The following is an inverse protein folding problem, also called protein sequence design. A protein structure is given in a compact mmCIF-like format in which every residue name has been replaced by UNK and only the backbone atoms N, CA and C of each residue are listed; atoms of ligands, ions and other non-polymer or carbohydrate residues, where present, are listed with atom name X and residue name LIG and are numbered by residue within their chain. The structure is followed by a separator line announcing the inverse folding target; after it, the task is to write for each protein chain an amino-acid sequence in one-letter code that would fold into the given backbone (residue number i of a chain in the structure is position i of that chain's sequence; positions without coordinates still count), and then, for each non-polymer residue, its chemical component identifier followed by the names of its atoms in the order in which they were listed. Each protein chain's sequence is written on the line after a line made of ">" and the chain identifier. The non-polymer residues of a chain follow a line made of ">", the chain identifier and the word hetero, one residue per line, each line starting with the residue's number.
data_IF_081446790212
#
_entry.id   IF_081446790212
#
_cell.length_a   1.000
_cell.length_b   1.000
_cell.length_c   1.000
_cell.angle_alpha   90.00
_cell.angle_beta   90.00
_cell.angle_gamma   90.00
#
_symmetry.space_group_name_H-M   'P 1'
#
loop_
_entity.id
_entity.type
_entity.pdbx_description
1 polymer ?
#
# COMPACT_ATOMS: atom_id res chain seq x y z
N UNK A 1 -14.47 -4.09 32.23
CA UNK A 1 -14.70 -4.83 30.71
C UNK A 1 -14.24 -3.54 29.62
N UNK A 2 -13.19 -4.33 28.86
CA UNK A 2 -12.65 -3.20 28.13
C UNK A 2 -13.03 -2.82 26.75
N UNK A 3 -13.51 -1.57 26.67
CA UNK A 3 -14.16 -0.86 25.63
C UNK A 3 -12.72 -0.89 24.37
N UNK A 4 -12.66 -2.35 23.95
CA UNK A 4 -11.34 -2.05 22.70
C UNK A 4 -12.38 -1.49 21.73
N UNK A 5 -11.57 -0.47 20.97
CA UNK A 5 -12.49 -0.25 19.87
C UNK A 5 -11.84 -0.94 18.47
N UNK A 6 -12.88 -0.88 17.61
CA UNK A 6 -12.25 -2.18 16.31
C UNK A 6 -10.80 -1.45 16.06
N UNK A 7 -10.90 0.06 15.77
CA UNK A 7 -9.62 -0.18 15.19
C UNK A 7 -8.12 -0.56 16.12
N UNK A 8 -8.26 -0.95 17.52
CA UNK A 8 -6.97 -0.82 18.27
C UNK A 8 -7.09 -2.66 18.25
N UNK A 9 -7.93 -3.02 17.55
CA UNK A 9 -7.71 -4.60 16.78
C UNK A 9 -6.93 -4.63 16.28
N UNK A 10 -5.80 -5.46 15.85
CA UNK A 10 -4.83 -6.70 15.21
C UNK A 10 -5.66 -6.52 13.75
N UNK A 11 -4.70 -6.26 12.45
CA UNK A 11 -5.57 -6.11 11.30
C UNK A 11 -6.16 -7.19 10.59
N UNK A 12 -5.49 -8.58 11.24
CA UNK A 12 -6.24 -9.58 10.69
C UNK A 12 -7.00 -9.52 11.36
N UNK A 13 -7.21 -9.65 12.53
CA UNK A 13 -8.81 -9.26 13.38
C UNK A 13 -9.76 -8.60 12.65
N UNK A 14 -9.46 -7.66 12.89
CA UNK A 14 -10.18 -6.28 11.87
C UNK A 14 -10.82 -7.39 10.79
N UNK A 15 -9.91 -7.16 9.90
CA UNK A 15 -10.45 -8.36 8.68
C UNK A 15 -11.42 -9.60 8.78
N UNK A 16 -11.10 -10.11 9.73
CA UNK A 16 -11.66 -11.63 10.32
C UNK A 16 -13.31 -10.62 10.62
N UNK A 17 -13.38 -9.92 11.38
CA UNK A 17 -14.78 -9.57 11.98
C UNK A 17 -15.81 -9.10 11.30
N UNK A 18 -14.79 -7.90 9.52
CA UNK A 18 -15.79 -7.57 8.81
C UNK A 18 -15.91 -8.61 7.90
N UNK A 19 -15.46 -9.38 7.76
CA UNK A 19 -15.97 -10.64 6.54
C UNK A 19 -16.84 -11.28 7.15
N UNK A 20 -16.88 -11.67 8.67
CA UNK A 20 -18.26 -12.28 9.44
C UNK A 20 -19.01 -11.12 9.26
N UNK A 21 -18.99 -10.41 10.10
CA UNK A 21 -20.09 -8.74 10.01
C UNK A 21 -21.02 -9.33 7.79
N UNK A 22 -20.18 -9.14 7.15
CA UNK A 22 -20.90 -9.28 5.92
C UNK A 22 -21.46 -10.46 5.38
N UNK A 23 -20.67 -11.57 6.20
CA UNK A 23 -21.23 -13.01 5.76
C UNK A 23 -22.53 -13.08 6.56
N UNK A 24 -22.83 -12.50 7.49
CA UNK A 24 -24.07 -12.72 8.70
C UNK A 24 -25.11 -12.77 8.31
N UNK A 25 -25.37 -11.86 7.19
CA UNK A 25 -26.82 -11.41 6.23
C UNK A 25 -26.86 -12.27 5.08
N UNK A 26 -25.93 -13.36 4.93
CA UNK A 26 -26.15 -14.66 4.43
C UNK A 26 -26.28 -14.24 3.00
N UNK A 27 -25.46 -13.31 2.28
CA UNK A 27 -25.36 -13.14 0.91
C UNK A 27 -24.92 -14.27 -0.32
N UNK A 28 -25.46 -14.20 -1.36
CA UNK A 28 -25.42 -15.39 -2.58
C UNK A 28 -24.00 -15.66 -2.59
N UNK A 29 -23.18 -14.34 -2.93
CA UNK A 29 -22.05 -14.02 -2.79
C UNK A 29 -21.10 -13.11 -2.11
N UNK A 30 -19.83 -13.43 -1.45
CA UNK A 30 -19.33 -12.11 -0.60
C UNK A 30 -17.97 -12.30 -1.53
N UNK A 31 -17.80 -11.14 -1.83
CA UNK A 31 -16.31 -10.19 -2.37
C UNK A 31 -15.73 -10.03 -1.40
N UNK A 32 -14.46 -10.49 -1.62
CA UNK A 32 -13.47 -9.87 -0.28
C UNK A 32 -12.13 -9.57 -1.42
N UNK A 33 -11.85 -8.26 -1.08
CA UNK A 33 -10.71 -7.29 -1.91
C UNK A 33 -9.43 -7.40 -1.07
N UNK A 34 -8.67 -8.16 -1.79
CA UNK A 34 -7.50 -8.63 -1.30
C UNK A 34 -6.84 -8.59 0.29
N UNK A 35 -7.74 -9.80 1.23
CA UNK A 35 -7.57 -10.02 2.31
C UNK A 35 -6.21 -9.97 2.88
N UNK A 36 -5.40 -10.25 2.60
CA UNK A 36 -3.96 -10.67 2.31
C UNK A 36 -2.81 -9.17 2.82
N UNK A 37 -3.44 -8.28 2.09
CA UNK A 37 -3.15 -7.14 1.46
C UNK A 37 -1.50 -6.95 3.40
N UNK A 38 -0.89 -6.14 3.50
CA UNK A 38 -0.25 -5.69 4.49
C UNK A 38 -0.17 -6.35 5.26
N UNK A 39 -0.76 -7.55 5.56
CA UNK A 39 -0.28 -8.74 6.72
C UNK A 39 1.35 -9.48 6.78
N UNK A 40 1.37 -9.53 7.84
CA UNK A 40 2.41 -10.78 8.47
C UNK A 40 2.48 -11.93 7.94
N UNK A 41 3.94 -12.35 7.43
CA UNK A 41 3.55 -13.79 7.06
C UNK A 41 2.23 -14.64 7.85
N UNK A 42 2.61 -14.86 8.93
CA UNK A 42 1.59 -15.96 10.03
C UNK A 42 -0.05 -15.16 10.02
N UNK A 43 -0.16 -14.10 9.92
CA UNK A 43 -1.49 -13.59 9.77
C UNK A 43 -1.95 -14.05 8.61
N UNK A 44 -1.36 -13.92 7.60
CA UNK A 44 -1.47 -14.38 5.91
C UNK A 44 -2.09 -15.90 6.28
N UNK A 45 -1.27 -16.69 6.55
CA UNK A 45 -1.54 -18.36 7.07
C UNK A 45 -3.09 -18.31 7.70
N UNK A 46 -3.44 -17.27 8.72
CA UNK A 46 -4.48 -17.03 9.48
C UNK A 46 -5.67 -16.89 9.15
N UNK A 47 -5.36 -15.99 8.00
CA UNK A 47 -6.50 -15.38 7.34
C UNK A 47 -7.06 -16.04 6.14
N UNK A 48 -5.95 -16.50 5.85
CA UNK A 48 -6.40 -17.72 4.50
C UNK A 48 -7.10 -18.94 5.24
N UNK A 49 -6.74 -19.78 6.43
CA UNK A 49 -7.75 -20.77 6.64
C UNK A 49 -9.13 -20.61 7.36
N UNK A 50 -8.88 -19.15 7.49
CA UNK A 50 -9.70 -18.56 8.31
C UNK A 50 -11.26 -18.43 6.86
N UNK A 51 -11.14 -17.38 6.02
CA UNK A 51 -12.03 -17.71 4.55
C UNK A 51 -11.63 -19.21 4.29
N UNK A 52 -10.99 -20.24 4.16
CA UNK A 52 -11.19 -21.06 3.45
C UNK A 52 -11.88 -22.11 4.32
N UNK A 53 -12.52 -21.72 5.51
CA UNK A 53 -13.18 -22.55 6.66
C UNK A 53 -14.59 -21.33 6.00
N UNK A 54 -14.46 -19.88 5.71
CA UNK A 54 -15.77 -19.48 5.39
C UNK A 54 -16.72 -19.90 3.85
N UNK A 55 -15.96 -20.56 3.68
CA UNK A 55 -16.06 -21.24 1.79
C UNK A 55 -16.56 -22.41 2.11
N UNK A 56 -16.92 -23.07 3.05
CA UNK A 56 -17.82 -24.09 3.08
C UNK A 56 -19.10 -23.77 3.46
N UNK A 57 -19.56 -22.46 3.67
CA UNK A 57 -20.84 -22.05 3.85
C UNK A 57 -21.41 -20.93 3.45
N UNK A 58 -20.19 -19.89 2.52
CA UNK A 58 -20.73 -19.02 1.78
C UNK A 58 -19.57 -18.73 0.08
N UNK A 59 -20.27 -18.63 -0.33
CA UNK A 59 -19.74 -18.92 -1.53
C UNK A 59 -19.14 -17.42 -2.11
N UNK A 60 -17.67 -17.42 -2.13
CA UNK A 60 -16.67 -16.18 -1.92
C UNK A 60 -16.10 -16.27 -3.33
N UNK A 61 -15.82 -14.91 -4.05
CA UNK A 61 -15.23 -14.17 -4.74
C UNK A 61 -13.90 -13.39 -4.29
N UNK A 62 -12.97 -14.16 -4.23
CA UNK A 62 -11.51 -13.14 -3.68
C UNK A 62 -10.61 -12.92 -4.39
N UNK A 63 -10.39 -11.40 -4.59
CA UNK A 63 -9.43 -10.95 -5.44
C UNK A 63 -7.82 -10.97 -4.39
N UNK A 64 -6.74 -11.34 -5.66
CA UNK A 64 -5.52 -11.66 -4.79
C UNK A 64 -4.42 -11.24 -5.67
N UNK A 65 -3.02 -10.64 -5.80
CA UNK A 65 -2.24 -10.30 -6.63
C UNK A 65 -0.88 -11.29 -5.76
N UNK A 66 -1.21 -12.42 -5.07
CA UNK A 66 -0.03 -13.43 -5.01
C UNK A 66 -0.89 -14.57 -5.77
N UNK A 67 -0.16 -15.33 -6.80
CA UNK A 67 -0.26 -16.76 -6.74
C UNK A 67 -0.18 -17.58 -6.06
N UNK A 68 0.78 -18.08 -5.16
CA UNK A 68 0.90 -18.40 -4.67
C UNK A 68 -0.50 -18.96 -3.41
N UNK A 69 -1.23 -17.64 -3.08
CA UNK A 69 -1.89 -17.51 -2.11
C UNK A 69 -3.41 -17.97 -2.98
N UNK A 70 -3.71 -17.22 -4.16
CA UNK A 70 -4.62 -17.65 -4.92
C UNK A 70 -4.61 -19.23 -5.68
N UNK A 71 -3.60 -20.04 -5.40
CA UNK A 71 -2.95 -21.62 -5.75
C UNK A 71 -3.46 -22.11 -4.52
N UNK A 72 -3.62 -21.54 -3.22
CA UNK A 72 -3.73 -22.38 -1.93
C UNK A 72 -5.05 -22.48 -1.86
N UNK A 73 -6.25 -20.84 -2.23
CA UNK A 73 -7.08 -20.68 -1.39
C UNK A 73 -8.49 -20.91 -2.97
N UNK A 74 -7.75 -20.75 -3.78
CA UNK A 74 -9.36 -20.89 -4.81
C UNK A 74 -9.45 -22.08 -5.22
N UNK A 75 -10.50 -22.66 -5.61
CA UNK A 75 -10.85 -23.98 -5.95
C UNK A 75 -11.41 -23.50 -7.35
N UNK A 76 -11.39 -22.40 -8.26
CA UNK A 76 -11.45 -21.88 -9.63
C UNK A 76 -10.73 -20.86 -9.33
N UNK A 77 -10.02 -20.54 -10.89
CA UNK A 77 -9.40 -18.87 -11.10
C UNK A 77 -10.16 -18.33 -12.27
N UNK A 78 -10.09 -16.89 -11.95
CA UNK A 78 -10.85 -16.05 -13.06
C UNK A 78 -9.74 -14.82 -13.13
N UNK A 79 -8.85 -15.14 -14.55
CA UNK A 79 -7.93 -14.41 -14.97
C UNK A 79 -8.45 -13.34 -15.55
N UNK A 80 -8.07 -11.53 -15.60
CA UNK A 80 -8.87 -10.68 -16.30
C UNK A 80 -7.83 -9.97 -16.89
N UNK A 81 -7.77 -9.78 -17.85
CA UNK A 81 -6.87 -8.85 -18.56
C UNK A 81 -7.06 -7.85 -19.62
N UNK A 82 -6.82 -7.24 -19.81
CA UNK A 82 -7.22 -6.03 -21.34
C UNK A 82 -8.61 -6.13 -21.24
N UNK A 83 -9.68 -5.82 -19.81
CA UNK A 83 -11.17 -5.73 -19.86
C UNK A 83 -11.86 -7.16 -20.06
N UNK A 84 -10.93 -8.45 -20.93
CA UNK A 84 -11.80 -9.26 -20.66
C UNK A 84 -11.54 -10.53 -19.92
N UNK A 85 -12.08 -11.46 -19.37
CA UNK A 85 -12.03 -12.63 -19.05
C UNK A 85 -10.88 -13.69 -20.04
N UNK A 86 -10.16 -13.48 -19.76
CA UNK A 86 -8.71 -14.21 -20.08
C UNK A 86 -9.01 -15.84 -19.53
N UNK A 87 -9.15 -16.03 -18.60
CA UNK A 87 -9.02 -17.74 -17.82
C UNK A 87 -10.58 -17.74 -16.79
N UNK A 88 -10.89 -18.62 -16.81
CA UNK A 88 -12.00 -19.35 -16.27
C UNK A 88 -12.19 -21.23 -16.17
N UNK A 89 -11.64 -21.46 -14.63
CA UNK A 89 -11.73 -22.74 -14.42
C UNK A 89 -10.84 -22.86 -13.40
N UNK A 90 -10.70 -23.92 -13.11
CA UNK A 90 -10.33 -24.86 -11.75
C UNK A 90 -8.96 -24.43 -12.00
N UNK A 91 -8.66 -24.37 -10.40
CA UNK A 91 -6.50 -23.79 -9.86
C UNK A 91 -6.01 -24.89 -10.47
N UNK A 92 -6.23 -26.09 -10.95
CA UNK A 92 -5.40 -26.78 -10.89
C UNK A 92 -4.79 -26.80 -12.65
N UNK A 93 -5.96 -26.48 -13.49
CA UNK A 93 -5.72 -25.82 -15.09
C UNK A 93 -4.99 -24.99 -15.19
N UNK A 94 -5.52 -24.01 -14.44
CA UNK A 94 -4.64 -22.85 -14.59
C UNK A 94 -3.13 -22.36 -14.19
N UNK A 95 -2.67 -23.48 -13.35
CA UNK A 95 -1.08 -23.78 -12.76
C UNK A 95 -0.75 -25.09 -13.64
N UNK A 96 -1.20 -25.90 -14.71
CA UNK A 96 -0.71 -26.41 -15.19
C UNK A 96 0.55 -26.45 -16.05
N UNK A 97 1.27 -27.59 -15.90
CA UNK A 97 3.19 -27.05 -16.48
C UNK A 97 3.38 -26.68 -18.08
N UNK A 98 1.60 -27.12 -18.72
CA UNK A 98 1.80 -26.44 -20.29
C UNK A 98 -0.41 -25.95 -20.32
N UNK A 99 0.21 -24.89 -20.69
CA UNK A 99 -1.65 -24.32 -20.86
C UNK A 99 -1.43 -23.99 -22.08
N UNK A 100 -2.34 -24.17 -23.24
CA UNK A 100 -2.95 -24.05 -24.28
C UNK A 100 -3.56 -22.42 -24.52
N UNK A 101 -3.64 -21.98 -23.44
CA UNK A 101 -3.23 -20.62 -23.39
C UNK A 101 -2.33 -19.55 -22.95
N UNK A 102 -1.55 -18.61 -24.36
CA UNK A 102 -0.30 -18.14 -24.08
C UNK A 102 -0.49 -17.10 -23.19
N UNK A 103 -1.94 -16.20 -23.04
CA UNK A 103 -1.68 -15.52 -21.93
C UNK A 103 -1.76 -15.78 -19.92
N UNK A 104 -2.48 -17.36 -19.86
CA UNK A 104 -2.09 -17.68 -19.05
C UNK A 104 -0.94 -18.14 -18.56
N UNK A 105 -0.45 -18.76 -19.28
CA UNK A 105 1.38 -19.03 -19.51
C UNK A 105 2.49 -17.94 -19.18
N UNK A 106 1.72 -17.02 -20.18
CA UNK A 106 2.51 -15.85 -19.71
C UNK A 106 2.34 -15.18 -18.10
N UNK A 107 1.08 -15.12 -17.87
CA UNK A 107 1.02 -14.45 -16.34
C UNK A 107 1.65 -15.68 -15.33
N UNK A 108 1.73 -16.69 -15.67
CA UNK A 108 2.46 -18.21 -14.46
C UNK A 108 3.35 -17.95 -14.47
N UNK A 109 4.48 -17.69 -15.63
CA UNK A 109 5.49 -17.82 -15.62
C UNK A 109 5.91 -15.97 -15.36
N UNK A 110 5.82 -15.33 -15.42
CA UNK A 110 6.00 -13.35 -14.91
C UNK A 110 5.37 -13.28 -14.23
N UNK A 111 4.21 -13.57 -13.64
CA UNK A 111 3.52 -12.48 -12.89
C UNK A 111 2.58 -11.34 -13.35
N UNK A 112 2.23 -11.17 -14.52
CA UNK A 112 2.43 -10.28 -15.05
C UNK A 112 1.58 -10.53 -16.69
N UNK A 113 0.74 -9.95 -17.06
CA UNK A 113 0.30 -10.05 -18.60
C UNK A 113 0.40 -8.71 -19.28
N UNK A 114 1.17 -8.58 -20.98
CA UNK A 114 1.51 -7.73 -21.87
C UNK A 114 0.13 -7.21 -22.44
N UNK A 115 -0.88 -7.29 -21.84
CA UNK A 115 -1.79 -6.90 -22.75
C UNK A 115 -2.56 -5.30 -22.15
N UNK A 116 -2.70 -4.24 -23.26
CA UNK A 116 -2.85 -3.09 -22.69
C UNK A 116 -4.55 -3.23 -22.20
N UNK A 117 -4.64 -2.19 -20.58
CA UNK A 117 -5.72 -1.92 -20.64
C UNK A 117 -6.63 -1.54 -21.08
N UNK A 118 -8.09 -1.82 -21.75
CA UNK A 118 -9.12 -0.96 -22.19
C UNK A 118 -9.36 0.44 -22.35
N UNK A 119 -8.99 1.35 -21.44
CA UNK A 119 -8.47 2.83 -21.37
C UNK A 119 -6.95 3.17 -21.29
N UNK A 120 -6.28 1.84 -21.45
CA UNK A 120 -4.95 2.44 -21.94
C UNK A 120 -4.72 3.81 -23.02
N UNK A 121 -4.24 4.89 -22.86
CA UNK A 121 -3.78 5.56 -23.94
C UNK A 121 -2.95 5.02 -24.55
N UNK A 122 -3.27 5.62 -26.35
CA UNK A 122 -2.23 5.05 -27.06
C UNK A 122 -0.63 5.25 -26.98
N UNK A 123 -0.36 6.73 -26.20
CA UNK A 123 0.85 7.34 -25.98
C UNK A 123 1.78 6.49 -24.89
N UNK A 124 0.50 5.94 -24.21
CA UNK A 124 1.60 4.86 -22.96
C UNK A 124 1.42 3.42 -23.73
N UNK A 125 1.33 2.89 -24.73
CA UNK A 125 1.59 1.79 -25.44
C UNK A 125 3.15 1.88 -25.92
N UNK A 126 3.76 0.54 -26.11
CA UNK A 126 5.10 0.63 -27.04
C UNK A 126 4.50 0.35 -28.21
N UNK A 127 4.97 0.70 -29.48
CA UNK A 127 4.85 1.06 -30.98
C UNK A 127 4.29 -0.08 -31.29
N UNK A 128 4.63 -1.48 -30.60
CA UNK A 128 4.12 -2.89 -31.58
C UNK A 128 3.02 -2.98 -30.42
N UNK A 129 2.54 -2.22 -29.42
CA UNK A 129 1.50 -3.06 -28.46
C UNK A 129 -0.16 -3.00 -29.63
N UNK A 130 -0.24 -4.15 -29.62
CA UNK A 130 -1.81 -4.38 -30.32
C UNK A 130 -2.87 -3.72 -29.05
N UNK A 131 -3.75 -2.20 -29.41
CA UNK A 131 -4.63 -2.06 -28.64
C UNK A 131 -5.60 -3.34 -28.23
N UNK A 132 -6.10 -3.08 -26.99
CA UNK A 132 -7.40 -4.26 -26.53
C UNK A 132 -8.45 -3.80 -27.37
N UNK A 133 -8.82 -5.06 -27.95
CA UNK A 133 -10.67 -4.70 -28.55
C UNK A 133 -11.05 -4.24 -27.61
N UNK A 134 -12.49 -3.23 -28.54
CA UNK A 134 -13.41 -2.79 -27.51
C UNK A 134 -14.30 -3.54 -26.56
N UNK A 135 -14.51 -3.19 -25.39
CA UNK A 135 -15.13 -3.69 -24.59
C UNK A 135 -16.46 -4.25 -25.24
N UNK A 136 -17.22 -5.46 -24.76
CA UNK A 136 -18.65 -6.07 -24.81
C UNK A 136 -19.93 -5.40 -24.54
N UNK A 137 -20.36 -5.23 -25.72
CA UNK A 137 -21.55 -4.23 -25.19
C UNK A 137 -22.31 -4.94 -23.94
N UNK A 138 -22.34 -5.44 -23.48
CA UNK A 138 -22.47 -6.13 -21.53
C UNK A 138 -21.93 -5.82 -20.66
N UNK A 139 -20.93 -4.96 -21.00
CA UNK A 139 -19.44 -4.92 -20.35
C UNK A 139 -19.87 -3.47 -19.77
N UNK A 140 -19.94 -2.47 -21.14
CA UNK A 140 -20.89 -0.97 -21.18
C UNK A 140 -21.89 -0.90 -20.71
N UNK A 141 -22.51 -1.80 -20.60
CA UNK A 141 -24.00 -1.43 -19.74
C UNK A 141 -23.59 -1.82 -18.69
N UNK A 142 -23.12 -2.80 -18.09
CA UNK A 142 -22.68 -2.88 -16.70
C UNK A 142 -22.18 -1.59 -16.11
N UNK A 143 -21.15 -1.57 -16.81
CA UNK A 143 -20.10 0.08 -16.63
C UNK A 143 -21.54 1.18 -16.23
N UNK A 144 -22.02 1.27 -17.63
CA UNK A 144 -23.04 2.13 -17.27
C UNK A 144 -24.55 2.42 -16.37
N UNK A 145 -24.75 0.78 -15.77
CA UNK A 145 -25.94 1.31 -14.77
C UNK A 145 -24.73 1.11 -13.43
N UNK A 146 -23.25 1.05 -13.47
CA UNK A 146 -22.67 1.22 -12.30
C UNK A 146 -22.56 3.28 -12.75
N UNK A 147 -22.45 3.85 -13.62
CA UNK A 147 -21.72 4.88 -14.39
C UNK A 147 -23.19 6.27 -14.61
N UNK A 148 -24.22 6.23 -13.75
CA UNK A 148 -24.99 7.61 -13.89
C UNK A 148 -24.39 8.82 -13.19
N UNK A 149 -23.40 9.27 -13.95
CA UNK A 149 -23.38 10.30 -13.68
C UNK A 149 -22.59 11.24 -15.14
N UNK A 150 -23.62 11.70 -15.69
CA UNK A 150 -23.01 12.28 -17.33
C UNK A 150 -21.81 12.67 -17.65
N UNK A 151 -21.01 12.58 -19.05
CA UNK A 151 -21.64 12.17 -20.49
C UNK A 151 -20.36 11.34 -21.45
N UNK A 152 -20.74 10.71 -22.47
CA UNK A 152 -19.75 10.32 -23.36
C UNK A 152 -18.77 11.51 -24.18
N UNK A 153 -17.86 10.70 -23.91
CA UNK A 153 -16.11 11.52 -25.14
C UNK A 153 -16.34 10.63 -26.48
N UNK A 154 -16.30 10.99 -27.06
CA UNK A 154 -15.77 10.90 -29.08
C UNK A 154 -14.92 10.63 -28.96
N UNK A 155 -14.52 9.76 -29.31
CA UNK A 155 -12.93 8.97 -29.81
C UNK A 155 -12.50 8.99 -31.70
N UNK A 156 -11.75 9.86 -31.84
CA UNK A 156 -11.17 10.37 -33.07
C UNK A 156 -9.56 9.52 -33.74
N UNK A 157 -9.35 9.11 -34.54
CA UNK A 157 -8.02 8.61 -34.52
C UNK A 157 -7.24 9.67 -35.47
N UNK A 158 -5.50 9.28 -35.59
CA UNK A 158 -5.27 9.58 -36.92
C UNK A 158 -3.76 8.31 -36.99
N UNK A 159 -3.68 7.75 -37.62
CA UNK A 159 -2.43 7.24 -38.92
C UNK A 159 -0.97 7.65 -38.12
N UNK A 160 0.12 5.95 -38.93
CA UNK A 160 1.44 5.86 -38.43
C UNK A 160 2.51 6.43 -39.40
N UNK A 161 3.45 6.55 -39.23
CA UNK A 161 5.04 6.02 -40.34
C UNK A 161 6.23 6.92 -39.49
N UNK A 162 7.03 5.54 -39.80
CA UNK A 162 8.36 4.90 -39.99
C UNK A 162 9.46 4.99 -38.65
N UNK A 163 10.12 4.12 -38.98
CA UNK A 163 11.66 4.50 -38.44
C UNK A 163 12.82 4.21 -39.58
N UNK A 164 14.06 3.93 -39.19
CA UNK A 164 14.92 3.42 -37.90
C UNK A 164 16.44 4.67 -38.04
N UNK A 165 17.43 3.78 -37.67
CA UNK A 165 18.61 2.57 -37.80
C UNK A 165 19.15 2.85 -36.38
N UNK A 166 20.45 1.77 -36.48
CA UNK A 166 21.27 2.02 -35.50
C UNK A 166 22.91 2.21 -36.04
N UNK A 167 23.84 1.72 -35.10
CA UNK A 167 25.04 1.38 -35.26
C UNK A 167 26.09 1.09 -34.19
N UNK A 168 26.57 0.20 -34.11
CA UNK A 168 27.64 -0.27 -32.72
C UNK A 168 28.83 0.41 -32.66
N UNK A 169 30.04 0.29 -31.59
CA UNK A 169 31.39 -0.65 -31.69
C UNK A 169 31.98 -0.45 -30.76
N UNK A 170 32.69 -1.78 -31.24
CA UNK A 170 33.77 -2.29 -29.77
C UNK A 170 35.27 -1.87 -30.23
N UNK A 171 36.25 -1.50 -29.20
CA UNK A 171 37.19 -2.05 -28.79
C UNK A 171 38.61 -1.86 -27.89
N UNK A 172 39.05 -2.88 -27.15
CA UNK A 172 40.62 -2.81 -26.10
C UNK A 172 41.43 -2.51 -26.35
N UNK A 173 42.36 -2.30 -25.53
CA UNK A 173 43.94 -2.57 -25.52
C UNK A 173 44.71 -2.24 -24.17
N UNK A 174 45.22 -3.17 -23.92
CA UNK A 174 46.50 -3.74 -22.80
C UNK A 174 47.73 -2.96 -22.35
N UNK A 175 48.68 -2.70 -21.45
CA UNK A 175 49.70 -3.42 -21.11
C UNK A 175 50.31 -2.57 -19.68
N UNK A 176 50.59 -3.16 -18.77
CA UNK A 176 51.63 -3.87 -18.07
C UNK A 176 52.40 -2.44 -17.66
N UNK A 177 53.02 -2.79 -15.99
CA UNK A 177 54.42 -2.67 -15.68
C UNK A 177 54.12 -3.04 -13.59
N UNK A 178 55.32 -3.65 -13.39
CA UNK A 178 54.95 -4.12 -11.75
C UNK A 178 56.48 -3.71 -11.59
N UNK A 179 56.87 -3.63 -10.11
CA UNK A 179 57.80 -4.16 -9.07
C UNK A 179 58.37 -2.80 -8.42
N UNK A 180 57.98 -3.10 -6.66
CA UNK A 180 59.10 -3.35 -5.93
C UNK A 180 58.62 -3.12 -4.69
N UNK A 181 57.65 -3.77 -3.69
CA UNK A 181 58.02 -3.91 -2.17
C UNK A 181 57.15 -4.92 -1.10
N UNK A 182 57.68 -6.29 -1.76
CA UNK A 182 57.65 -7.88 -0.91
C UNK A 182 58.80 -7.61 0.18
N UNK A 183 57.84 -7.11 1.72
CA UNK A 183 58.63 -7.00 3.17
C UNK A 183 58.06 -6.68 4.04
N UNK A 184 56.61 -6.19 4.10
CA UNK A 184 55.48 -5.59 4.85
C UNK A 184 54.92 -5.82 5.43
N UNK A 185 53.97 -6.67 4.37
CA UNK A 185 52.70 -7.40 3.88
C UNK A 185 52.24 -8.42 5.32
N UNK A 186 53.06 -9.31 5.02
CA UNK A 186 53.18 -10.71 5.65
C UNK A 186 53.17 -10.47 7.25
N UNK A 187 53.43 -9.64 7.90
CA UNK A 187 52.84 -9.58 9.10
C UNK A 187 51.54 -8.94 9.44
N UNK A 188 51.02 -7.99 8.60
CA UNK A 188 50.25 -7.01 8.43
C UNK A 188 49.10 -7.96 8.19
N UNK A 189 48.60 -9.11 7.41
CA UNK A 189 47.67 -9.83 7.02
C UNK A 189 47.40 -10.74 7.72
N UNK A 190 48.47 -11.42 8.59
CA UNK A 190 48.15 -12.55 9.86
C UNK A 190 47.44 -11.42 11.08
N UNK A 191 47.30 -10.30 11.30
CA UNK A 191 46.95 -10.07 12.39
C UNK A 191 45.62 -9.15 11.72
N UNK A 192 45.82 -8.41 10.41
CA UNK A 192 44.25 -8.70 9.75
C UNK A 192 43.23 -9.61 9.24
N UNK A 193 43.60 -11.13 9.73
CA UNK A 193 42.84 -12.79 9.19
C UNK A 193 42.68 -12.91 10.83
N UNK A 194 43.27 -12.60 11.83
CA UNK A 194 42.74 -12.93 13.06
C UNK A 194 41.88 -12.10 13.87
N UNK A 195 42.05 -10.50 13.44
CA UNK A 195 41.23 -9.54 13.74
C UNK A 195 39.73 -9.79 12.55
N UNK A 196 39.36 -10.30 11.67
CA UNK A 196 38.67 -10.46 10.67
C UNK A 196 37.57 -11.80 11.43
N UNK A 197 38.70 -12.75 12.12
CA UNK A 197 38.04 -13.75 12.20
C UNK A 197 37.46 -13.70 13.86
N UNK A 198 37.50 -12.69 14.74
CA UNK A 198 37.69 -12.39 15.67
C UNK A 198 36.30 -11.45 15.63
N UNK A 199 36.04 -10.71 14.63
CA UNK A 199 34.60 -10.18 14.06
C UNK A 199 33.46 -10.82 13.91
N UNK A 200 34.00 -12.37 12.70
CA UNK A 200 32.90 -13.11 12.81
C UNK A 200 32.48 -13.73 13.88
N UNK A 201 33.49 -14.30 14.63
CA UNK A 201 33.06 -14.92 15.19
C UNK A 201 31.87 -14.18 16.72
N UNK A 202 32.50 -12.76 16.84
CA UNK A 202 31.31 -12.26 17.12
C UNK A 202 30.38 -11.79 17.17
N UNK A 203 30.34 -11.90 15.51
CA UNK A 203 28.48 -11.94 15.04
C UNK A 203 27.82 -12.96 14.77
N UNK A 204 27.92 -14.08 15.03
CA UNK A 204 27.94 -15.22 15.04
C UNK A 204 27.36 -15.49 16.82
N UNK A 205 28.44 -15.04 17.55
CA UNK A 205 27.55 -15.17 18.75
C UNK A 205 26.14 -13.89 18.84
N UNK A 206 26.34 -13.05 18.29
CA UNK A 206 25.25 -11.99 18.56
C UNK A 206 24.14 -12.86 17.85
N UNK A 207 24.29 -13.04 16.77
CA UNK A 207 23.42 -13.77 15.90
C UNK A 207 22.61 -15.05 16.60
N UNK A 208 23.03 -15.67 16.98
CA UNK A 208 22.96 -16.86 18.16
C UNK A 208 21.80 -16.53 19.54
N UNK A 209 22.65 -15.49 20.09
CA UNK A 209 21.83 -14.70 21.30
C UNK A 209 20.35 -13.97 20.98
N UNK A 210 20.44 -13.18 19.23
CA UNK A 210 19.03 -12.89 19.00
C UNK A 210 17.91 -13.91 18.53
N UNK A 211 18.74 -14.56 18.23
CA UNK A 211 18.09 -15.80 17.65
C UNK A 211 17.11 -16.73 18.86
N UNK A 212 18.22 -16.55 19.92
CA UNK A 212 17.71 -17.28 21.46
C UNK A 212 16.68 -16.70 21.64
N UNK A 213 16.67 -15.21 21.96
CA UNK A 213 15.97 -14.22 22.61
C UNK A 213 14.24 -13.92 21.64
N UNK A 214 14.48 -14.38 20.49
CA UNK A 214 13.37 -14.53 19.53
C UNK A 214 12.59 -15.92 19.25
N UNK A 215 13.53 -16.89 20.22
CA UNK A 215 12.26 -18.03 19.89
C UNK A 215 11.75 -17.73 21.61
N UNK A 216 12.37 -17.44 22.63
CA UNK A 216 11.91 -16.72 23.78
C UNK A 216 10.32 -16.03 24.03
N UNK A 217 10.56 -15.07 23.29
CA UNK A 217 9.36 -14.06 23.21
C UNK A 217 8.36 -14.93 22.12
N UNK A 218 8.68 -15.49 21.21
CA UNK A 218 7.87 -16.17 20.35
C UNK A 218 7.01 -17.40 21.37
N UNK A 219 7.60 -17.97 21.98
CA UNK A 219 7.02 -19.22 23.00
C UNK A 219 5.97 -18.31 24.21
N UNK A 220 6.73 -17.27 24.31
CA UNK A 220 5.79 -16.02 25.39
C UNK A 220 4.69 -15.85 24.73
N UNK A 221 5.03 -15.35 23.38
CA UNK A 221 3.68 -14.83 22.94
C UNK A 221 2.41 -16.31 22.46
N UNK A 222 2.92 -17.10 21.97
CA UNK A 222 2.06 -18.76 21.71
C UNK A 222 1.07 -19.20 22.99
N UNK A 223 2.52 -18.63 24.46
CA UNK A 223 1.21 -19.11 25.16
C UNK A 223 0.28 -18.07 25.79
N UNK A 224 0.45 -16.76 25.32
CA UNK A 224 -0.52 -15.55 25.71
C UNK A 224 -1.49 -15.51 24.65
N UNK A 225 -1.40 -16.36 23.54
CA UNK A 225 -2.60 -16.89 22.30
C UNK A 225 -3.14 -17.77 22.85
N UNK A 226 -3.17 -19.13 23.48
CA UNK A 226 -3.21 -20.30 24.02
C UNK A 226 -4.59 -19.39 25.07
N UNK A 227 -3.87 -18.73 26.54
CA UNK A 227 -4.82 -18.48 26.90
C UNK A 227 -6.06 -17.41 26.72
N UNK A 228 -5.52 -16.68 25.48
CA UNK A 228 -6.71 -16.04 25.06
C UNK A 228 -7.80 -16.44 24.02
N UNK A 229 -7.71 -17.82 23.74
CA UNK A 229 -8.40 -18.70 23.00
C UNK A 229 -9.00 -18.99 24.17
N UNK A 230 -8.47 -19.54 25.11
CA UNK A 230 -9.62 -20.60 25.91
C UNK A 230 -10.84 -19.53 26.63
N UNK A 231 -10.24 -18.22 26.71
CA UNK A 231 -10.92 -17.06 27.05
C UNK A 231 -12.02 -16.84 26.52
N UNK A 232 -11.83 -16.86 24.72
CA UNK A 232 -12.99 -16.87 23.83
C UNK A 232 -13.72 -18.10 24.15
N UNK A 233 -13.42 -18.96 23.96
CA UNK A 233 -13.87 -20.79 24.14
C UNK A 233 -15.10 -20.35 25.28
N UNK A 234 -14.35 -20.20 26.55
CA UNK A 234 -15.56 -19.53 27.60
C UNK A 234 -16.73 -18.94 27.39
N UNK A 235 -16.61 -18.10 26.66
CA UNK A 235 -17.54 -16.53 26.33
C UNK A 235 -18.33 -17.53 25.69
N UNK A 236 -18.00 -18.15 24.35
CA UNK A 236 -18.87 -18.44 23.53
C UNK A 236 -20.08 -19.26 23.89
N UNK A 237 -19.43 -20.09 24.79
CA UNK A 237 -20.51 -21.20 26.00
C UNK A 237 -21.48 -20.45 26.79
N UNK A 238 -21.45 -19.19 26.93
CA UNK A 238 -22.27 -18.23 27.92
C UNK A 238 -23.47 -17.41 27.27
N UNK A 239 -23.24 -17.24 25.83
CA UNK A 239 -24.65 -16.54 24.93
C UNK A 239 -25.57 -17.66 24.69
N UNK A 240 -26.71 -17.27 25.22
CA UNK A 240 -27.64 -18.41 25.01
C UNK A 240 -27.94 -17.99 23.46
N UNK A 241 -28.63 -18.99 22.95
CA UNK A 241 -28.94 -19.32 21.55
C UNK A 241 -30.25 -18.76 21.37
N UNK A 242 -30.55 -17.91 20.35
CA UNK A 242 -31.67 -17.01 19.96
C UNK A 242 -32.30 -17.96 19.07
N UNK A 243 -33.85 -18.24 19.01
CA UNK A 243 -34.73 -19.18 18.57
C UNK A 243 -35.02 -18.84 17.51
N UNK A 244 -34.71 -19.45 16.51
CA UNK A 244 -34.99 -18.96 14.88
C UNK A 244 -36.42 -19.62 14.11
N UNK A 245 -37.13 -20.04 15.09
CA UNK A 245 -38.97 -20.58 14.77
C UNK A 245 -39.98 -19.42 14.65
N UNK A 246 -39.97 -18.21 14.95
CA UNK A 246 -41.47 -17.32 15.21
C UNK A 246 -40.94 -16.42 14.38
N UNK A 247 -41.07 -16.57 12.73
CA UNK A 247 -41.98 -15.19 11.92
C UNK A 247 -41.45 -15.96 10.23
N UNK A 248 -42.58 -17.17 10.54
CA UNK A 248 -42.58 -17.24 9.36
C UNK A 248 -44.02 -17.13 8.84
N UNK A 249 -45.54 -16.45 8.53
CA UNK A 249 -46.30 -15.98 8.43
C UNK A 249 -46.58 -14.07 8.46
N UNK A 250 -46.72 -13.69 7.62
CA UNK A 250 -47.90 -12.51 7.23
C UNK A 250 -47.44 -11.70 6.29
N UNK A 251 -48.26 -11.85 5.01
CA UNK A 251 -48.39 -10.87 4.26
C UNK A 251 -47.95 -9.74 3.11
N UNK A 252 -47.05 -10.02 1.79
CA UNK A 252 -46.66 -9.19 0.82
C UNK A 252 -47.69 -7.74 1.11
N UNK A 253 -46.89 -6.67 1.80
CA UNK A 253 -47.39 -5.90 1.23
C UNK A 253 -46.38 -4.58 -0.09
N UNK A 254 -47.67 -3.98 -0.50
CA UNK A 254 -46.81 -2.97 -2.04
C UNK A 254 -46.13 -2.17 -0.94
N UNK A 255 -44.82 -2.04 -2.15
CA UNK A 255 -44.15 -0.90 -1.73
C UNK A 255 -44.54 0.83 -1.38
N UNK A 256 -43.73 1.69 -0.83
CA UNK A 256 -44.40 2.53 0.14
C UNK A 256 -43.85 3.32 -1.55
N UNK A 257 -44.88 4.45 -1.74
CA UNK A 257 -44.60 6.15 -3.04
C UNK A 257 -43.18 6.28 -2.44
N UNK A 258 -42.38 6.61 -3.67
CA UNK A 258 -41.53 7.18 -4.12
C UNK A 258 -41.54 8.52 -2.83
N UNK A 259 -40.41 8.46 -1.75
CA UNK A 259 -40.35 10.10 -1.54
C UNK A 259 -39.47 11.18 -2.20
N UNK A 260 -40.01 12.14 -2.60
CA UNK A 260 -39.57 13.21 -2.64
C UNK A 260 -38.39 13.49 -2.81
N UNK A 261 -37.31 13.57 -3.30
CA UNK A 261 -35.78 13.55 -2.51
C UNK A 261 -35.43 15.69 -3.36
N UNK A 262 -36.08 16.48 -2.45
CA UNK A 262 -35.64 17.10 -2.36
C UNK A 262 -34.28 17.88 -3.10
N UNK A 263 -33.74 18.53 -3.64
CA UNK A 263 -32.56 19.43 -4.49
C UNK A 263 -32.37 19.91 -3.89
N UNK A 264 -31.91 19.93 -2.89
CA UNK A 264 -30.72 20.55 -1.63
C UNK A 264 -29.14 20.19 -2.15
N UNK A 265 -28.27 21.12 -2.55
CA UNK A 265 -26.73 20.97 -3.10
C UNK A 265 -26.24 20.24 -2.11
N UNK A 266 -25.55 18.93 -2.43
CA UNK A 266 -24.58 18.40 -1.41
C UNK A 266 -23.25 18.96 -1.46
N UNK A 267 -23.29 19.65 -0.78
CA UNK A 267 -22.49 20.94 -0.14
C UNK A 267 -22.36 21.04 1.20
N UNK A 268 -22.47 19.60 2.31
CA UNK A 268 -21.96 19.23 3.35
C UNK A 268 -20.41 18.54 2.95
N UNK A 269 -19.89 19.53 3.61
CA UNK A 269 -18.18 19.91 3.95
C UNK A 269 -18.05 18.77 4.31
N UNK A 270 -17.15 17.90 4.45
CA UNK A 270 -16.68 17.20 5.80
C UNK A 270 -15.56 18.19 6.33
N UNK A 271 -16.18 18.36 7.94
CA UNK A 271 -15.92 19.70 8.69
C UNK A 271 -14.14 18.85 9.44
N UNK A 272 -13.27 19.34 8.47
CA UNK A 272 -12.18 18.61 9.32
C UNK A 272 -11.40 19.34 10.10
N UNK A 273 -11.30 18.70 11.75
CA UNK A 273 -10.89 19.55 12.79
C UNK A 273 -9.96 21.13 11.82
N UNK A 274 -10.40 22.12 12.70
CA UNK A 274 -9.37 22.98 12.53
C UNK A 274 -7.96 22.98 13.01
N UNK A 275 -6.94 23.11 12.81
CA UNK A 275 -5.50 23.18 12.91
C UNK A 275 -5.10 23.19 14.02
N UNK A 276 -4.90 22.61 15.06
CA UNK A 276 -4.30 23.47 16.56
C UNK A 276 -3.36 24.50 16.13
N UNK A 277 -3.17 25.12 16.65
CA UNK A 277 -2.07 26.35 16.36
C UNK A 277 -0.72 26.16 17.30
N UNK A 278 -0.82 24.80 17.58
CA UNK A 278 0.44 24.28 18.65
C UNK A 278 0.73 22.95 18.06
N UNK A 279 1.42 22.85 16.89
CA UNK A 279 1.16 21.55 16.10
C UNK A 279 2.08 20.33 16.69
N UNK A 280 2.75 20.74 18.03
CA UNK A 280 3.25 19.80 18.78
C UNK A 280 2.17 18.45 19.69
N UNK A 281 0.88 19.32 19.99
CA UNK A 281 0.01 18.48 20.33
C UNK A 281 -0.69 17.64 19.63
N UNK A 282 -0.45 17.79 18.39
CA UNK A 282 -1.33 16.93 17.11
C UNK A 282 -0.49 16.06 16.26
N UNK A 283 0.94 16.29 16.48
CA UNK A 283 1.86 15.27 16.75
C UNK A 283 1.54 14.04 17.25
N UNK A 284 1.59 14.66 18.80
CA UNK A 284 1.60 13.89 20.26
C UNK A 284 0.48 12.61 19.75
N UNK A 285 -0.75 13.33 18.80
CA UNK A 285 -1.83 12.28 18.74
C UNK A 285 -2.22 11.63 16.86
N UNK A 286 -0.88 11.65 16.83
CA UNK A 286 -1.18 10.62 15.54
C UNK A 286 -1.05 9.30 15.86
N UNK A 287 -1.75 8.46 15.33
CA UNK A 287 -2.48 7.32 15.46
C UNK A 287 -3.27 6.86 16.44
N UNK A 288 -3.46 8.20 17.01
CA UNK A 288 -4.62 8.08 18.07
C UNK A 288 -6.37 8.45 17.79
N UNK A 289 -6.27 9.11 16.61
CA UNK A 289 -7.51 9.64 16.13
C UNK A 289 -7.99 8.53 14.52
N UNK A 290 -9.36 8.59 14.44
CA UNK A 290 -9.85 8.31 13.26
C UNK A 290 -9.11 9.17 11.86
N UNK A 291 -8.82 8.63 10.96
CA UNK A 291 -8.75 9.47 10.05
C UNK A 291 -9.45 8.71 8.61
N UNK A 292 -10.24 7.43 9.16
CA UNK A 292 -11.56 7.14 8.26
C UNK A 292 -12.26 7.71 7.39
N UNK A 293 -12.44 9.08 7.58
CA UNK A 293 -13.62 9.65 7.52
C UNK A 293 -13.66 10.15 5.69
N UNK A 294 -11.85 9.88 5.29
CA UNK A 294 -11.71 11.00 4.38
C UNK A 294 -11.00 10.31 3.39
N UNK A 295 -11.49 9.43 2.39
CA UNK A 295 -10.99 8.42 1.41
C UNK A 295 -10.27 9.19 0.04
N UNK A 296 -9.00 8.94 0.11
CA UNK A 296 -8.10 9.51 -1.39
C UNK A 296 -7.94 8.32 -2.01
N UNK A 297 -7.26 8.84 -3.05
CA UNK A 297 -6.75 7.96 -4.30
C UNK A 297 -6.56 6.42 -3.29
N UNK A 298 -6.56 5.20 -4.25
CA UNK A 298 -5.84 3.84 -3.68
C UNK A 298 -4.48 4.06 -2.84
N UNK A 299 -3.96 3.23 -1.42
CA UNK A 299 -2.77 3.61 -0.67
C UNK A 299 -2.75 4.93 -0.04
N UNK A 300 -4.19 5.82 0.20
CA UNK A 300 -3.44 7.17 0.16
C UNK A 300 -4.15 7.16 2.09
N UNK A 301 -3.40 7.85 3.02
CA UNK A 301 -3.35 7.96 4.43
C UNK A 301 -3.23 9.02 4.89
N UNK A 302 -4.29 9.43 5.54
CA UNK A 302 -3.69 10.95 6.69
C UNK A 302 -2.79 10.27 7.71
N UNK A 303 -1.72 11.56 7.95
CA UNK A 303 -0.43 11.51 8.98
C UNK A 303 -1.65 12.49 10.23
N UNK A 304 -1.92 13.23 9.68
CA UNK A 304 -2.71 14.08 10.31
C UNK A 304 -3.64 14.69 8.97
N UNK A 305 -5.13 14.16 9.40
CA UNK A 305 -6.32 14.62 8.78
C UNK A 305 -6.68 16.85 8.48
N UNK A 306 -6.05 16.99 7.19
CA UNK A 306 -6.27 18.72 7.38
C UNK A 306 -5.14 18.56 7.14
N UNK A 307 -4.01 18.31 7.16
CA UNK A 307 -2.78 18.93 7.32
C UNK A 307 -1.48 17.87 6.38
N UNK A 308 -1.81 17.16 6.81
CA UNK A 308 -0.61 16.31 6.23
C UNK A 308 -0.94 14.45 6.09
N UNK A 309 -0.81 13.97 4.83
CA UNK A 309 -0.93 12.91 4.47
C UNK A 309 0.29 12.13 3.43
N UNK A 310 -0.06 10.72 3.20
CA UNK A 310 0.93 10.05 2.51
C UNK A 310 0.34 9.29 1.20
N UNK A 311 0.74 8.64 0.18
CA UNK A 311 0.11 8.76 -0.73
C UNK A 311 1.14 8.20 -1.80
N UNK A 312 0.77 6.99 -2.42
CA UNK A 312 1.15 6.48 -4.20
C UNK A 312 1.08 7.55 -5.17
N UNK A 313 2.29 7.29 -5.86
CA UNK A 313 2.47 8.40 -7.22
C UNK A 313 0.71 8.36 -7.90
N UNK A 314 0.24 9.49 -8.45
CA UNK A 314 -1.00 9.53 -9.01
C UNK A 314 -0.61 8.65 -10.04
N UNK A 315 -1.37 8.33 -10.91
CA UNK A 315 -1.23 8.04 -11.99
C UNK A 315 -0.57 6.29 -12.32
N UNK A 316 -0.45 5.71 -11.24
CA UNK A 316 0.20 4.11 -11.32
C UNK A 316 -1.23 3.17 -11.22
N UNK A 317 -1.78 3.58 -10.39
CA UNK A 317 -3.53 2.72 -10.37
C UNK A 317 -4.24 2.58 -10.74
N UNK A 318 -4.37 4.54 -11.59
CA UNK A 318 -5.00 4.96 -11.86
C UNK A 318 -5.08 5.81 -13.04
N UNK A 319 -6.08 6.26 -13.80
CA UNK A 319 -5.63 7.70 -14.64
C UNK A 319 -5.48 9.07 -13.62
N UNK A 320 -4.14 9.73 -13.83
CA UNK A 320 -3.74 10.73 -13.19
C UNK A 320 -4.37 11.85 -12.61
N UNK A 321 -5.34 12.45 -13.75
CA UNK A 321 -6.32 13.11 -13.60
C UNK A 321 -7.19 12.70 -12.14
N UNK A 322 -8.02 11.60 -12.79
CA UNK A 322 -8.99 10.59 -11.63
C UNK A 322 -8.32 11.04 -9.61
N UNK A 323 -6.54 10.72 -9.46
CA UNK A 323 -6.51 10.51 -8.35
C UNK A 323 -6.19 12.00 -7.57
N UNK A 324 -5.63 12.76 -8.59
CA UNK A 324 -5.25 14.37 -8.50
C UNK A 324 -6.90 15.42 -7.84
N UNK A 325 -7.70 14.76 -8.95
CA UNK A 325 -9.08 15.21 -8.64
C UNK A 325 -9.45 14.87 -7.01
N UNK A 326 -9.56 13.86 -6.74
CA UNK A 326 -9.89 13.04 -5.30
C UNK A 326 -8.83 13.80 -4.13
N UNK A 327 -7.64 13.76 -4.86
CA UNK A 327 -6.93 14.35 -3.81
C UNK A 327 -7.13 15.94 -3.23
N UNK A 328 -7.28 16.51 -4.49
CA UNK A 328 -8.16 18.61 -4.16
C UNK A 328 -9.31 17.82 -3.42
N UNK A 329 -10.50 17.06 -3.59
CA UNK A 329 -11.76 16.63 -3.78
C UNK A 329 -11.83 16.67 -1.87
N UNK A 330 -10.61 15.81 -1.15
CA UNK A 330 -10.16 16.12 -0.18
C UNK A 330 -9.53 16.94 0.62
N UNK A 331 -8.93 18.15 0.18
CA UNK A 331 -8.42 19.09 0.66
C UNK A 331 -6.96 19.36 0.75
N UNK A 332 -6.41 18.15 0.20
CA UNK A 332 -4.97 18.30 -0.40
C UNK A 332 -4.61 20.00 -1.49
N UNK A 333 -3.47 20.88 -1.00
CA UNK A 333 -3.53 21.88 -1.87
C UNK A 333 -2.22 21.75 -2.36
N UNK A 334 -1.00 20.71 -1.72
CA UNK A 334 0.10 20.67 -2.10
C UNK A 334 0.48 19.22 -2.05
N UNK A 335 1.24 18.59 -3.02
CA UNK A 335 2.26 17.85 -3.50
C UNK A 335 3.32 17.75 -3.14
N UNK A 336 4.16 16.78 -2.14
CA UNK A 336 5.22 16.81 -2.26
C UNK A 336 5.79 15.47 -2.70
N UNK A 337 6.34 15.50 -4.29
CA UNK A 337 6.99 14.50 -4.70
C UNK A 337 8.38 14.38 -4.71
N UNK A 338 8.09 12.98 -4.17
CA UNK A 338 9.96 12.05 -4.02
C UNK A 338 10.46 11.48 -4.68
N UNK A 339 9.78 11.25 -6.12
CA UNK A 339 9.97 10.66 -7.29
C UNK A 339 11.42 10.90 -7.91
N UNK A 340 12.15 10.09 -8.81
CA UNK A 340 13.31 10.95 -9.66
C UNK A 340 13.06 11.53 -10.61
N UNK A 341 11.48 11.17 -10.98
CA UNK A 341 11.22 12.41 -11.93
C UNK A 341 10.48 13.14 -11.29
N UNK A 342 10.17 14.32 -11.47
CA UNK A 342 8.63 15.48 -11.46
C UNK A 342 7.66 14.63 -11.95
N UNK A 343 6.19 14.72 -11.12
CA UNK A 343 5.21 15.39 -11.51
C UNK A 343 4.36 15.65 -13.10
N UNK A 344 4.11 15.61 -13.96
CA UNK A 344 3.14 16.82 -14.73
C UNK A 344 2.76 17.83 -14.27
N UNK A 345 3.54 19.15 -14.72
CA UNK A 345 2.56 20.53 -13.58
C UNK A 345 1.62 20.68 -14.31
N UNK A 346 1.20 20.63 -15.88
CA UNK A 346 -0.10 20.82 -16.39
C UNK A 346 -0.91 20.46 -15.77
N UNK A 347 -1.06 18.85 -15.21
CA UNK A 347 -2.37 18.32 -14.78
C UNK A 347 -2.57 18.62 -13.53
N UNK A 348 -1.46 19.14 -12.62
CA UNK A 348 -1.49 19.79 -10.83
C UNK A 348 -2.06 20.82 -10.87
N UNK A 349 -1.97 21.72 -12.43
CA UNK A 349 -2.54 23.48 -12.34
C UNK A 349 -3.91 22.59 -12.55
N UNK A 350 -3.70 22.19 -13.86
CA UNK A 350 -5.68 21.44 -13.93
C UNK A 350 -6.51 20.75 -12.85
N UNK A 351 -5.74 20.38 -11.52
CA UNK A 351 -7.07 20.39 -10.44
C UNK A 351 -5.99 21.30 -9.64
N UNK A 352 -5.63 22.14 -9.63
CA UNK A 352 -5.83 23.32 -8.71
C UNK A 352 -4.80 22.73 -7.61
N UNK A 353 -4.05 21.88 -7.89
CA UNK A 353 -2.72 21.38 -7.06
C UNK A 353 -1.35 22.12 -7.50
N UNK A 354 -0.53 22.72 -6.29
CA UNK A 354 0.88 22.72 -6.48
C UNK A 354 1.86 21.67 -6.11
N UNK A 355 3.20 21.69 -6.42
CA UNK A 355 3.81 21.20 -5.67
C UNK A 355 4.88 21.33 -5.85
N UNK A 356 5.96 20.43 -4.74
CA UNK A 356 7.20 20.53 -4.25
C UNK A 356 8.19 19.34 -4.64
N UNK A 357 8.91 19.70 -5.09
CA UNK A 357 10.04 17.99 -6.07
C UNK A 357 11.21 18.38 -5.20
N UNK A 358 11.60 17.05 -4.35
CA UNK A 358 12.63 16.36 -3.71
C UNK A 358 12.80 15.17 -3.94
N UNK A 359 13.75 15.04 -5.31
CA UNK A 359 13.91 13.75 -5.61
C UNK A 359 14.74 12.83 -4.92
N UNK A 360 14.36 11.85 -4.48
CA UNK A 360 15.55 10.71 -3.49
C UNK A 360 15.17 9.65 -4.39
N UNK A 361 16.32 9.24 -4.38
CA UNK A 361 16.65 7.28 -5.34
C UNK A 361 15.90 6.43 -4.44
N UNK A 362 15.15 5.57 -5.40
CA UNK A 362 14.63 4.33 -4.69
C UNK A 362 15.51 3.37 -4.06
N UNK A 363 14.79 3.46 -2.75
CA UNK A 363 15.13 2.48 -1.55
C UNK A 363 15.74 3.12 -0.61
N UNK A 364 16.53 4.51 -1.36
CA UNK A 364 17.60 5.21 -0.59
C UNK A 364 16.61 6.41 0.85
N UNK A 365 17.31 6.84 1.36
CA UNK A 365 16.68 8.29 2.40
C UNK A 365 17.89 9.27 1.45
N UNK A 366 17.18 10.69 1.80
CA UNK A 366 17.75 11.94 1.87
C UNK A 366 18.83 12.55 2.52
N UNK A 367 19.71 13.21 1.74
CA UNK A 367 20.64 13.28 2.72
C UNK A 367 20.05 14.54 4.19
N UNK A 368 21.18 14.79 4.96
CA UNK A 368 20.53 15.50 6.44
C UNK A 368 19.96 17.05 5.70
N UNK A 369 20.55 17.67 4.91
CA UNK A 369 20.18 18.85 4.13
C UNK A 369 19.14 19.15 3.65
N UNK A 370 19.08 18.06 2.45
CA UNK A 370 17.96 17.67 1.65
C UNK A 370 16.67 17.48 3.21
N UNK A 371 16.52 16.53 4.02
CA UNK A 371 15.67 16.37 4.61
C UNK A 371 15.28 17.81 5.22
N UNK A 372 16.03 18.76 5.95
CA UNK A 372 16.25 20.31 6.56
C UNK A 372 15.54 20.93 5.62
N UNK A 373 16.02 21.18 4.92
CA UNK A 373 15.22 21.93 3.94
C UNK A 373 13.78 21.68 2.92
N UNK A 374 13.43 20.50 3.04
CA UNK A 374 12.37 20.08 3.06
C UNK A 374 11.44 20.20 3.87
N UNK A 375 11.79 19.79 5.31
CA UNK A 375 10.93 20.04 6.39
C UNK A 375 10.72 21.79 6.70
N UNK A 376 12.25 22.64 6.68
CA UNK A 376 11.98 23.83 6.51
C UNK A 376 10.38 24.30 5.40
N UNK A 377 10.51 24.16 4.66
CA UNK A 377 9.35 24.13 3.75
C UNK A 377 8.02 23.77 3.22
N UNK A 378 8.19 22.90 3.78
CA UNK A 378 7.04 21.88 4.32
C UNK A 378 6.23 22.88 5.46
N UNK A 379 6.77 23.06 6.53
CA UNK A 379 6.20 24.06 7.81
C UNK A 379 5.82 25.54 7.22
N UNK A 380 6.63 26.39 6.50
CA UNK A 380 6.20 27.01 5.89
C UNK A 380 4.78 27.07 4.90
N UNK A 381 4.46 26.06 3.78
CA UNK A 381 3.71 26.06 3.68
C UNK A 381 2.04 25.81 4.49
N UNK A 382 2.62 24.67 5.67
CA UNK A 382 1.59 23.87 6.72
C UNK A 382 1.05 25.59 7.28
N UNK A 383 2.29 26.55 7.70
CA UNK A 383 1.67 27.82 8.51
C UNK A 383 1.25 28.86 7.32
N UNK A 384 1.01 28.04 5.96
CA UNK A 384 0.07 29.12 5.51
C UNK A 384 -1.43 28.79 5.34
N UNK A 385 -1.60 27.76 5.72
CA UNK A 385 -3.14 26.92 5.60
C UNK A 385 -2.84 25.97 4.46
N UNK A 386 -1.30 25.41 3.76
CA UNK A 386 -1.59 24.37 3.02
C UNK A 386 -1.94 22.95 3.34
N UNK A 387 -2.33 22.53 2.83
CA UNK A 387 -2.73 20.94 3.11
C UNK A 387 -1.75 19.65 2.28
N UNK A 388 -0.86 19.16 2.72
CA UNK A 388 -0.12 18.29 2.24
C UNK A 388 -0.44 17.04 1.97
N UNK A 389 0.43 16.51 0.98
CA UNK A 389 0.63 15.08 0.64
C UNK A 389 1.94 14.63 0.03
N UNK A 390 2.29 13.32 0.73
CA UNK A 390 3.69 13.06 0.57
C UNK A 390 3.60 11.69 -0.13
N UNK A 391 4.27 12.24 -1.24
CA UNK A 391 4.32 10.52 -1.58
C UNK A 391 5.63 10.36 -3.33
N UNK A 392 5.84 9.32 -2.92
CA UNK A 392 6.89 8.27 -3.94
C UNK A 392 6.13 7.49 -4.93
N UNK A 393 6.92 6.59 -5.54
CA UNK A 393 5.87 5.42 -6.13
C UNK A 393 4.99 4.98 -5.50
N UNK A 394 4.83 3.96 -4.36
CA UNK A 394 4.46 3.56 -3.57
C UNK A 394 3.83 3.32 -2.18
N UNK A 395 4.47 4.95 -2.13
CA UNK A 395 3.97 5.76 -0.88
C UNK A 395 4.35 5.10 0.26
N UNK A 396 5.50 4.60 0.36
CA UNK A 396 5.39 3.31 1.40
C UNK A 396 7.07 3.67 2.09
N UNK A 397 8.06 3.35 1.29
CA UNK A 397 9.48 3.33 1.93
C UNK A 397 10.11 5.20 2.07
N UNK A 398 10.37 5.92 0.87
CA UNK A 398 10.93 7.00 0.97
C UNK A 398 9.45 8.36 1.67
N UNK A 399 8.64 8.04 1.27
CA UNK A 399 7.34 8.92 1.81
C UNK A 399 7.48 8.46 3.29
N UNK A 400 7.57 7.44 3.75
CA UNK A 400 7.29 7.05 5.39
C UNK A 400 8.48 7.85 5.79
N UNK A 401 9.61 8.06 5.41
CA UNK A 401 10.85 8.74 5.51
C UNK A 401 10.41 10.03 5.90
N UNK A 402 10.24 10.61 4.61
CA UNK A 402 9.96 12.18 4.98
C UNK A 402 8.52 11.80 6.31
N UNK A 403 7.68 11.40 5.96
CA UNK A 403 6.65 11.70 7.30
C UNK A 403 7.39 11.00 8.33
N UNK A 404 8.05 10.39 8.88
CA UNK A 404 8.75 10.09 9.72
C UNK A 404 9.86 11.41 10.50
N UNK A 405 10.51 11.54 9.71
CA UNK A 405 11.42 13.30 9.87
C UNK A 405 10.70 14.50 10.12
N UNK A 406 9.61 14.68 9.77
CA UNK A 406 8.73 15.69 9.72
C UNK A 406 7.95 15.37 11.42
N UNK A 407 7.69 13.85 11.81
CA UNK A 407 7.22 13.73 12.97
C UNK A 407 8.06 13.76 14.24
N UNK A 408 9.34 13.52 13.81
CA UNK A 408 10.39 13.84 14.54
C UNK A 408 10.55 15.33 14.88
N UNK A 409 10.78 16.21 14.00
CA UNK A 409 11.05 17.66 13.93
C UNK A 409 10.11 18.42 14.71
N UNK A 410 8.71 18.19 14.33
CA UNK A 410 7.77 19.29 13.97
C UNK A 410 7.06 18.65 15.91
N UNK A 411 7.00 17.26 15.83
CA UNK A 411 6.29 16.31 17.28
C UNK A 411 7.55 16.32 18.04
N UNK A 412 8.16 16.38 18.02
CA UNK A 412 9.72 16.16 19.42
C UNK A 412 9.66 14.81 19.25
N UNK A 413 9.14 13.85 18.55
CA UNK A 413 8.98 12.07 18.55
C UNK A 413 10.64 11.56 18.48
N UNK A 414 10.73 10.46 19.46
CA UNK A 414 12.13 10.06 18.72
C UNK A 414 11.85 9.28 17.46
N UNK A 415 13.19 8.78 16.90
CA UNK A 415 12.92 8.14 15.60
C UNK A 415 12.11 6.89 15.77
N UNK A 416 12.37 5.80 16.81
CA UNK A 416 11.97 4.74 17.15
C UNK A 416 10.38 4.95 17.48
N UNK A 417 9.68 5.97 17.99
CA UNK A 417 8.41 6.45 17.94
C UNK A 417 7.64 6.72 17.13
N UNK A 418 8.28 7.67 16.39
CA UNK A 418 7.99 8.13 14.65
C UNK A 418 7.51 7.04 13.97
N UNK A 419 8.61 6.34 13.57
CA UNK A 419 8.55 4.84 13.21
C UNK A 419 7.18 4.00 13.45
N UNK A 420 7.19 3.86 14.73
CA UNK A 420 6.19 3.24 15.17
C UNK A 420 4.54 3.44 14.86
N UNK A 421 4.31 4.85 15.43
CA UNK A 421 3.40 5.39 15.25
C UNK A 421 2.70 5.26 13.72
N UNK A 422 4.12 6.00 12.54
CA UNK A 422 3.31 5.29 11.11
C UNK A 422 3.32 4.05 10.75
N UNK A 423 3.34 2.74 11.36
CA UNK A 423 3.64 1.62 10.97
C UNK A 423 1.83 1.28 11.74
N UNK A 424 1.32 1.73 12.62
CA UNK A 424 -0.17 1.73 13.30
C UNK A 424 -0.79 2.15 12.11
N UNK A 425 -0.54 3.32 11.37
CA UNK A 425 -1.52 3.59 10.26
C UNK A 425 -1.10 2.65 8.55
N UNK A 426 0.24 2.55 8.74
CA UNK A 426 -0.12 1.52 7.60
C UNK A 426 1.24 0.82 7.76
N UNK A 427 1.40 -0.47 8.08
CA UNK A 427 2.73 -1.21 8.61
C UNK A 427 3.95 -1.28 7.20
N UNK A 428 3.66 -1.20 5.66
CA UNK A 428 4.82 -1.30 5.10
C UNK A 428 5.34 0.16 5.20
N UNK A 429 4.81 1.14 5.79
CA UNK A 429 6.29 2.81 5.96
C UNK A 429 6.84 2.12 6.37
N UNK A 430 8.36 2.83 5.96
CA UNK A 430 9.63 2.70 5.88
C UNK A 430 10.94 1.06 5.89
N UNK A 431 10.69 1.11 4.73
CA UNK A 431 10.94 0.14 4.01
C UNK A 431 12.28 -1.11 3.79
N UNK A 432 13.38 0.00 4.21
CA UNK A 432 14.41 -0.41 4.43
C UNK A 432 15.78 0.01 5.18
N UNK A 433 16.24 -0.72 5.71
CA UNK A 433 17.57 -0.31 6.85
C UNK A 433 17.76 0.69 6.59
N UNK A 434 18.47 1.35 5.46
CA UNK A 434 18.91 2.44 5.41
C UNK A 434 18.19 3.99 5.55
N UNK A 435 17.17 3.55 5.52
CA UNK A 435 15.79 4.26 6.14
C UNK A 435 15.82 5.01 7.32
N UNK A 436 15.65 3.44 8.17
CA UNK A 436 15.55 3.43 9.83
C UNK A 436 17.15 3.98 10.20
N UNK A 437 18.14 3.88 9.27
CA UNK A 437 19.19 4.48 10.23
C UNK A 437 19.29 5.80 9.95
N UNK A 438 18.63 6.50 8.55
CA UNK A 438 18.58 7.85 8.88
C UNK A 438 17.90 8.80 9.29
N UNK A 439 16.82 7.74 9.83
CA UNK A 439 16.18 8.71 10.55
C UNK A 439 16.63 8.43 12.69
N UNK A 440 17.45 7.91 12.94
CA UNK A 440 17.95 7.65 13.94
C UNK A 440 19.33 9.18 13.61
N UNK A 441 20.21 8.83 12.49
CA UNK A 441 20.84 10.13 11.95
C UNK A 441 20.28 11.20 12.58
N UNK A 442 19.12 11.24 11.97
CA UNK A 442 18.03 12.88 11.51
C UNK A 442 17.80 13.17 13.45
N UNK A 443 17.04 12.34 13.71
CA UNK A 443 17.04 12.66 15.09
C UNK A 443 18.13 13.12 16.24
N UNK A 444 19.72 12.59 15.98
CA UNK A 444 20.95 13.00 16.62
C UNK A 444 21.50 14.33 15.63
N UNK A 445 21.25 14.26 14.39
CA UNK A 445 21.61 15.98 14.09
C UNK A 445 20.66 16.92 14.69
N UNK A 446 19.23 16.71 14.60
CA UNK A 446 18.08 17.54 15.68
C UNK A 446 18.82 17.63 16.94
N UNK A 447 19.26 17.43 17.84
CA UNK A 447 19.57 17.09 19.23
C UNK A 447 20.62 17.84 19.33
N UNK A 448 21.65 17.17 18.52
CA UNK A 448 22.82 18.72 18.39
C UNK A 448 22.85 19.96 18.43
N UNK A 449 22.11 20.24 17.18
CA UNK A 449 21.57 21.39 17.16
C UNK A 449 21.25 22.37 18.24
N UNK A 450 20.07 21.70 19.11
CA UNK A 450 19.38 22.62 19.57
C UNK A 450 20.02 22.61 21.57
N UNK A 451 21.47 22.00 21.30
CA UNK A 451 22.43 22.74 21.88
C UNK A 451 23.03 23.44 21.83
#
# INVERSE_FOLDING_TARGET
>A
MLELRFIDVAPLWQRIALILASSAINPPLLMIDEPTYSLSTQDVIRIKQFIKRLSTKVKLLVVLHSQEQAQDLADDIVLIAGGRVQFYGATSAFFAKESPNSIVEQFVKTGSVSIAAPDARRENLADDAIPPPPLPQAALDAIRSFGKLDKPVEITQPSINASPTAQTNTQSSTDTTALTRATTETQKDEKLKANVAAIQAKKEAMKQQVYSQQTLAQQQVAQEILAKEHLIQETLQTVPAVDTNARRADAISPPPKQATLTTEPVKQLLELPAPSADGVSIVAEIGKHDTSVSRGPAGFSWIVPGMIAGCPMPGVSAPMSYDLDLLANIGITVLITLTEEDIYQAELKAAGLSNVHLPIYDREAPSLSQMHMLLLKMQRLISQGEVLAVHCLAGLGRTGTVLAAWMIKEGGLSAEEAMRRLRLINPGFIQSVVQETFLAEFENDILRRMR
#
